data_IF_630926120141
#
_entry.id   IF_630926120141
#
_cell.length_a   1.000
_cell.length_b   1.000
_cell.length_c   1.000
_cell.angle_alpha   90.00
_cell.angle_beta   90.00
_cell.angle_gamma   90.00
#
_symmetry.space_group_name_H-M   'P 1'
#
loop_
_entity.id
_entity.type
_entity.pdbx_description
1 polymer ?
#
# COMPACT_ATOMS: atom_id res chain seq x y z
N UNK A 1 -54.35 43.02 -19.37
CA UNK A 1 -53.65 42.95 -18.06
C UNK A 1 -52.87 42.34 -19.43
N UNK A 2 -51.50 42.29 -19.28
CA UNK A 2 -50.47 41.85 -20.06
C UNK A 2 -49.47 40.69 -18.90
N UNK A 3 -50.00 39.54 -19.69
CA UNK A 3 -49.14 37.97 -18.84
C UNK A 3 -47.85 38.12 -19.38
N UNK A 4 -46.38 38.38 -18.99
CA UNK A 4 -45.76 38.75 -19.18
C UNK A 4 -45.14 37.62 -19.65
N UNK A 5 -44.47 37.30 -20.83
CA UNK A 5 -44.21 36.08 -21.43
C UNK A 5 -42.73 35.49 -20.68
N UNK A 6 -42.94 34.45 -19.88
CA UNK A 6 -41.57 33.87 -19.54
C UNK A 6 -40.96 33.28 -20.23
N UNK A 7 -39.37 33.69 -21.12
CA UNK A 7 -38.83 32.90 -22.01
C UNK A 7 -38.83 31.66 -21.47
N UNK A 8 -39.03 30.58 -22.24
CA UNK A 8 -38.77 28.84 -21.77
C UNK A 8 -37.40 28.83 -22.22
N UNK A 9 -36.15 29.09 -21.49
CA UNK A 9 -34.82 28.62 -21.84
C UNK A 9 -35.26 26.93 -21.49
N UNK A 10 -35.28 26.01 -22.79
CA UNK A 10 -35.54 24.71 -22.75
C UNK A 10 -33.93 24.28 -22.95
N UNK A 11 -33.73 23.33 -22.00
CA UNK A 11 -32.48 22.62 -21.20
C UNK A 11 -32.40 22.15 -22.07
N UNK A 12 -31.00 22.69 -23.45
CA UNK A 12 -30.56 21.69 -23.93
C UNK A 12 -30.31 20.17 -23.96
N UNK A 13 -30.90 19.09 -23.33
CA UNK A 13 -30.10 17.82 -23.06
C UNK A 13 -29.23 17.07 -24.50
N UNK A 14 -29.03 17.61 -25.47
CA UNK A 14 -27.96 16.98 -26.43
C UNK A 14 -27.13 17.83 -26.10
N UNK A 15 -26.86 18.75 -25.96
CA UNK A 15 -25.84 19.70 -25.05
C UNK A 15 -25.31 19.26 -23.74
N UNK A 16 -25.59 19.21 -23.01
CA UNK A 16 -25.12 18.42 -21.65
C UNK A 16 -24.93 17.11 -22.28
N UNK A 17 -25.21 16.40 -23.19
CA UNK A 17 -24.93 15.12 -23.15
C UNK A 17 -23.36 15.09 -24.17
N UNK A 18 -23.17 15.91 -24.43
CA UNK A 18 -22.01 16.21 -25.49
C UNK A 18 -21.07 16.50 -24.63
N UNK A 19 -21.15 17.64 -23.75
CA UNK A 19 -20.31 18.38 -22.50
C UNK A 19 -20.02 16.90 -21.70
N UNK A 20 -20.50 16.30 -21.22
CA UNK A 20 -20.50 15.23 -20.15
C UNK A 20 -19.45 14.35 -20.68
N UNK A 21 -19.89 13.42 -22.24
CA UNK A 21 -19.17 12.74 -22.85
C UNK A 21 -17.32 13.27 -22.75
N UNK A 22 -17.47 14.72 -23.52
CA UNK A 22 -15.88 15.15 -23.15
C UNK A 22 -15.21 15.51 -22.03
N UNK A 23 -16.29 15.53 -21.28
CA UNK A 23 -15.54 15.39 -19.67
C UNK A 23 -14.57 14.36 -19.56
N UNK A 24 -15.94 13.11 -20.09
CA UNK A 24 -15.58 12.13 -19.35
C UNK A 24 -14.08 11.38 -20.54
N UNK A 25 -14.08 11.47 -21.47
CA UNK A 25 -13.13 11.11 -22.37
C UNK A 25 -11.63 11.83 -22.20
N UNK A 26 -11.85 13.27 -21.44
CA UNK A 26 -11.29 13.93 -21.28
C UNK A 26 -10.19 13.66 -19.67
N UNK A 27 -10.99 12.97 -18.67
CA UNK A 27 -10.85 12.46 -16.99
C UNK A 27 -10.18 10.96 -17.98
N UNK A 28 -10.38 10.24 -18.79
CA UNK A 28 -9.95 8.34 -19.01
C UNK A 28 -8.49 9.07 -19.60
N UNK A 29 -8.27 9.97 -20.38
CA UNK A 29 -7.37 10.52 -21.22
C UNK A 29 -6.34 10.90 -20.02
N UNK A 30 -6.22 11.53 -18.95
CA UNK A 30 -5.51 11.89 -17.71
C UNK A 30 -5.32 10.64 -16.90
N UNK A 31 -6.37 9.41 -16.88
CA UNK A 31 -6.39 8.43 -15.98
C UNK A 31 -4.41 7.70 -16.83
N UNK A 32 -5.11 7.00 -18.55
CA UNK A 32 -3.98 6.82 -18.84
C UNK A 32 -3.12 7.12 -19.16
N UNK A 33 -3.10 8.57 -19.09
CA UNK A 33 -1.49 9.24 -18.93
C UNK A 33 -0.77 9.33 -17.53
N UNK A 34 -1.54 9.16 -16.43
CA UNK A 34 -1.18 9.08 -14.98
C UNK A 34 -0.64 7.58 -14.51
N UNK A 35 -1.20 6.43 -15.55
CA UNK A 35 -0.52 5.12 -15.65
C UNK A 35 0.62 5.25 -16.43
N UNK A 36 1.15 5.53 -17.31
CA UNK A 36 1.94 5.70 -17.78
C UNK A 36 3.43 6.45 -16.99
N UNK A 37 2.87 7.47 -16.88
CA UNK A 37 4.20 7.96 -15.96
C UNK A 37 4.24 7.66 -14.10
N UNK A 38 3.45 6.64 -13.87
CA UNK A 38 3.47 5.81 -12.64
C UNK A 38 4.61 4.41 -13.07
N UNK A 39 4.32 3.68 -14.22
CA UNK A 39 4.98 2.88 -14.88
C UNK A 39 6.34 3.29 -15.31
N UNK A 40 6.83 4.55 -16.09
CA UNK A 40 7.97 4.68 -16.06
C UNK A 40 8.64 5.44 -14.64
N UNK A 41 7.90 5.59 -13.71
CA UNK A 41 8.56 6.12 -12.17
C UNK A 41 9.59 4.77 -12.02
N UNK A 42 8.40 3.42 -11.91
CA UNK A 42 8.92 1.97 -11.54
C UNK A 42 9.64 1.50 -12.72
N UNK A 43 9.84 1.71 -13.76
CA UNK A 43 11.09 1.58 -14.54
C UNK A 43 12.41 2.32 -14.07
N UNK A 44 12.34 3.57 -13.65
CA UNK A 44 13.60 4.08 -13.49
C UNK A 44 13.62 4.11 -11.82
N UNK A 45 12.73 3.30 -10.91
CA UNK A 45 13.68 3.18 -9.52
C UNK A 45 14.46 1.52 -10.04
N UNK A 46 13.41 0.65 -11.09
CA UNK A 46 14.47 -0.38 -11.43
C UNK A 46 15.94 -0.45 -12.13
N UNK A 47 16.09 0.67 -12.63
CA UNK A 47 16.70 1.08 -13.76
C UNK A 47 17.91 1.82 -12.30
N UNK A 48 17.85 2.44 -11.50
CA UNK A 48 18.15 2.87 -10.37
C UNK A 48 19.14 1.55 -9.89
N UNK A 49 17.92 0.70 -9.22
CA UNK A 49 18.13 -0.46 -8.31
C UNK A 49 19.83 -1.15 -8.82
N UNK A 50 19.26 -1.20 -10.33
CA UNK A 50 20.35 -1.56 -11.28
C UNK A 50 21.66 -1.35 -11.51
N UNK A 51 21.79 0.37 -11.48
CA UNK A 51 22.90 1.06 -11.80
C UNK A 51 23.60 1.30 -10.15
N UNK A 52 22.38 1.31 -8.98
CA UNK A 52 23.56 1.54 -7.86
C UNK A 52 23.64 -0.08 -7.45
N UNK A 53 23.22 -1.24 -8.38
CA UNK A 53 24.08 -2.63 -7.87
C UNK A 53 25.66 -2.57 -8.16
N UNK A 54 26.37 -1.62 -8.56
CA UNK A 54 27.41 -1.66 -8.41
C UNK A 54 27.94 -0.94 -7.05
N UNK A 55 27.69 -0.50 -6.35
CA UNK A 55 28.28 0.28 -5.26
C UNK A 55 26.76 0.15 -4.07
N UNK A 56 25.73 -0.59 -4.19
CA UNK A 56 25.58 -1.28 -2.83
C UNK A 56 24.22 -2.19 -2.88
N UNK A 57 24.83 -3.29 -3.31
CA UNK A 57 24.35 -4.68 -2.94
C UNK A 57 24.85 -6.15 -3.64
N UNK A 58 26.18 -6.03 -3.77
CA UNK A 58 26.65 -7.46 -3.92
C UNK A 58 26.21 -8.49 -3.33
N UNK A 59 25.70 -9.42 -3.86
CA UNK A 59 25.53 -11.29 -2.93
C UNK A 59 24.72 -11.09 -1.99
N UNK A 60 23.09 -11.89 -2.46
CA UNK A 60 22.41 -12.64 -1.71
C UNK A 60 22.02 -13.66 -1.91
N UNK A 61 22.65 -14.66 -3.25
CA UNK A 61 22.68 -15.81 -1.98
C UNK A 61 23.45 -15.99 -0.78
N UNK A 62 23.00 -15.49 0.02
CA UNK A 62 23.01 -15.23 1.40
C UNK A 62 22.05 -16.33 2.24
N UNK A 63 23.01 -17.49 2.17
CA UNK A 63 22.02 -18.47 3.65
C UNK A 63 22.32 -17.50 4.82
N UNK A 64 21.27 -16.74 4.92
CA UNK A 64 21.98 -15.72 6.12
C UNK A 64 20.76 -15.08 6.81
N UNK A 65 20.75 -15.25 8.14
CA UNK A 65 19.89 -14.91 9.01
C UNK A 65 19.31 -13.59 8.31
N UNK A 66 17.87 -13.84 8.61
CA UNK A 66 16.90 -12.19 9.14
C UNK A 66 17.55 -11.54 10.40
N UNK A 67 17.96 -10.34 10.27
CA UNK A 67 18.28 -9.78 11.56
C UNK A 67 16.84 -9.34 12.19
N UNK A 68 17.10 -9.76 13.67
CA UNK A 68 15.70 -8.76 14.37
C UNK A 68 15.32 -7.70 13.89
N UNK A 69 16.03 -6.45 13.71
CA UNK A 69 15.88 -5.26 14.40
C UNK A 69 15.22 -4.93 12.54
N UNK A 70 15.32 -5.69 11.25
CA UNK A 70 14.67 -5.25 10.29
C UNK A 70 13.35 -5.89 10.32
N UNK A 71 13.11 -6.96 11.11
CA UNK A 71 11.92 -7.78 11.41
C UNK A 71 11.04 -6.54 12.14
N UNK A 72 11.74 -5.93 13.24
CA UNK A 72 10.61 -5.26 14.10
C UNK A 72 9.97 -4.45 13.05
N UNK A 73 11.02 -3.09 12.27
CA UNK A 73 10.74 -2.68 11.49
C UNK A 73 9.51 -2.68 10.76
N UNK A 74 9.71 -3.98 9.61
CA UNK A 74 8.58 -4.16 9.10
C UNK A 74 7.25 -4.35 9.15
N UNK A 75 7.38 -5.02 10.93
CA UNK A 75 5.59 -5.64 11.12
C UNK A 75 5.30 -4.07 12.04
N UNK A 76 5.42 -2.81 12.44
CA UNK A 76 5.83 -2.04 12.89
C UNK A 76 5.37 -1.03 11.55
N UNK A 77 5.58 -1.20 10.40
CA UNK A 77 5.31 -0.76 9.88
C UNK A 77 4.12 -1.12 9.18
N UNK A 78 3.31 -2.91 8.75
CA UNK A 78 2.53 -2.98 8.99
C UNK A 78 1.46 -3.21 9.27
N UNK A 79 1.61 -2.75 10.67
CA UNK A 79 0.78 -2.17 11.82
C UNK A 79 -0.29 -0.71 11.48
N UNK A 80 1.25 -0.27 11.58
CA UNK A 80 0.91 1.50 11.09
C UNK A 80 0.06 1.86 9.94
N UNK A 81 0.14 1.09 8.56
CA UNK A 81 -0.89 0.69 7.74
C UNK A 81 -1.88 0.29 7.75
N UNK A 82 -2.13 -0.15 8.99
CA UNK A 82 -3.59 -1.07 9.45
C UNK A 82 -4.43 -0.06 10.16
N UNK A 83 -3.75 0.98 10.03
CA UNK A 83 -4.37 2.64 10.65
C UNK A 83 -5.68 2.21 12.04
N UNK A 84 -4.53 1.59 13.07
CA UNK A 84 -5.42 1.16 14.03
C UNK A 84 -5.83 -0.40 14.24
N UNK A 85 -5.90 -0.82 13.48
CA UNK A 85 -6.55 -2.22 13.29
C UNK A 85 -6.04 -3.05 13.73
N UNK A 86 -6.42 -4.30 14.52
CA UNK A 86 -5.88 -5.06 14.97
C UNK A 86 -5.79 -6.60 14.17
N UNK A 87 -4.43 -6.93 14.00
CA UNK A 87 -4.11 -7.81 13.29
C UNK A 87 -3.64 -9.31 14.06
N UNK A 88 -3.76 -10.27 13.48
CA UNK A 88 -3.59 -11.47 14.06
C UNK A 88 -2.03 -11.80 13.48
N UNK A 89 -1.40 -12.41 14.22
CA UNK A 89 0.07 -12.93 13.61
C UNK A 89 -0.19 -13.39 12.35
N UNK A 90 -1.21 -13.77 12.20
CA UNK A 90 -1.06 -14.63 10.44
C UNK A 90 -1.23 -13.79 9.54
N UNK A 91 -2.23 -12.83 9.79
CA UNK A 91 -2.25 -11.89 8.85
C UNK A 91 -0.72 -10.60 8.48
N UNK A 92 -0.40 -10.37 9.72
CA UNK A 92 0.67 -9.76 9.69
C UNK A 92 1.84 -10.26 8.67
N UNK A 93 2.19 -11.66 9.29
CA UNK A 93 2.65 -12.56 8.44
C UNK A 93 2.30 -12.88 6.51
N UNK A 94 1.18 -12.40 6.73
CA UNK A 94 0.57 -12.69 5.07
C UNK A 94 0.79 -11.55 4.31
N UNK A 95 1.00 -10.32 5.07
CA UNK A 95 1.19 -8.84 4.48
C UNK A 95 2.66 -8.85 4.78
N UNK A 96 3.63 -9.84 5.57
CA UNK A 96 4.97 -9.33 5.16
C UNK A 96 5.49 -10.38 4.18
N UNK A 97 4.66 -11.52 3.44
CA UNK A 97 4.91 -12.15 2.40
C UNK A 97 4.70 -11.42 1.42
N UNK A 98 3.58 -10.68 1.07
CA UNK A 98 2.73 -10.10 -0.08
C UNK A 98 3.89 -9.15 -0.27
N UNK A 99 4.10 -7.92 0.98
CA UNK A 99 4.54 -6.27 0.43
C UNK A 99 5.73 -6.34 0.83
N UNK A 100 6.23 -7.64 1.66
CA UNK A 100 7.74 -7.24 1.63
C UNK A 100 8.56 -8.60 1.16
N UNK A 101 7.92 -9.14 0.56
CA UNK A 101 8.36 -10.33 -0.26
C UNK A 101 9.57 -11.31 0.73
N UNK A 102 8.70 -11.61 1.86
CA UNK A 102 9.71 -12.57 2.78
C UNK A 102 9.37 -13.78 2.28
N UNK A 103 9.84 -15.00 2.27
CA UNK A 103 9.91 -15.95 2.38
C UNK A 103 8.82 -16.98 2.88
N UNK A 104 8.01 -17.58 2.97
CA UNK A 104 6.67 -18.12 3.29
C UNK A 104 7.45 -19.60 4.32
N UNK A 105 8.79 -19.26 4.75
CA UNK A 105 9.08 -20.57 5.39
C UNK A 105 8.31 -20.77 6.59
N UNK A 106 8.35 -21.97 7.37
CA UNK A 106 8.08 -22.61 8.68
C UNK A 106 9.13 -21.77 9.76
N UNK A 107 10.45 -21.61 9.28
CA UNK A 107 11.62 -20.69 10.13
C UNK A 107 10.94 -19.11 9.97
N UNK A 108 10.27 -18.46 9.14
CA UNK A 108 9.54 -17.13 9.45
C UNK A 108 8.39 -17.22 10.40
N UNK A 109 8.01 -18.01 9.67
CA UNK A 109 6.56 -18.01 10.97
C UNK A 109 6.96 -17.60 12.33
N UNK A 110 7.52 -18.73 12.82
CA UNK A 110 8.18 -19.28 14.08
C UNK A 110 8.90 -17.83 14.56
N UNK A 111 9.85 -17.52 13.71
CA UNK A 111 10.46 -15.47 14.24
C UNK A 111 9.52 -14.88 14.44
N UNK A 112 8.35 -14.90 13.51
CA UNK A 112 7.39 -13.55 13.79
C UNK A 112 6.51 -13.62 15.08
N UNK A 113 6.00 -14.89 15.03
CA UNK A 113 5.26 -15.49 15.95
C UNK A 113 5.99 -15.08 17.69
N UNK A 114 7.19 -15.22 17.68
CA UNK A 114 8.12 -15.30 19.37
C UNK A 114 8.36 -14.20 19.22
N UNK A 115 8.77 -13.41 17.78
CA UNK A 115 8.95 -12.10 17.71
C UNK A 115 8.04 -10.58 18.35
N UNK A 116 6.73 -11.04 18.13
CA UNK A 116 5.62 -10.52 18.48
C UNK A 116 5.26 -10.67 19.59
N UNK A 117 5.36 -12.09 20.23
CA UNK A 117 4.92 -12.65 21.35
C UNK A 117 6.29 -11.51 22.87
N UNK A 118 7.21 -11.17 22.11
CA UNK A 118 8.72 -10.71 23.10
C UNK A 118 8.11 -9.39 22.77
N UNK A 119 7.88 -8.90 22.24
CA UNK A 119 7.68 -7.09 21.62
C UNK A 119 6.08 -6.55 22.41
N UNK A 120 5.32 -7.90 22.54
CA UNK A 120 3.81 -7.41 23.40
C UNK A 120 4.09 -6.75 24.66
N UNK A 121 5.00 -8.13 25.34
CA UNK A 121 5.47 -8.23 26.48
C UNK A 121 6.42 -6.90 27.42
N UNK A 122 7.24 -6.39 26.10
CA UNK A 122 8.12 -5.40 26.03
C UNK A 122 7.46 -3.89 26.61
N UNK A 123 6.09 -4.10 25.96
CA UNK A 123 5.17 -2.88 25.81
C UNK A 123 5.42 -1.56 25.11
N UNK A 124 6.60 -1.50 24.35
CA UNK A 124 6.95 -0.12 24.15
C UNK A 124 6.55 0.20 22.74
N UNK A 125 6.14 -0.88 22.11
CA UNK A 125 5.89 -0.74 20.83
C UNK A 125 4.51 -1.34 20.35
N UNK A 126 4.24 -2.44 20.48
CA UNK A 126 2.91 -3.56 20.17
C UNK A 126 2.50 -4.01 21.19
N UNK A 127 1.07 -4.09 21.60
CA UNK A 127 0.58 -4.64 22.08
C UNK A 127 -0.02 -5.77 21.59
N UNK A 128 -0.63 -7.03 23.03
CA UNK A 128 -1.25 -7.64 22.15
C UNK A 128 -2.68 -7.50 23.07
N UNK A 129 -3.80 -7.33 21.87
CA UNK A 129 -5.31 -7.56 22.57
C UNK A 129 -5.93 -8.09 22.91
N UNK A 130 -5.57 -9.52 21.96
CA UNK A 130 -6.28 -10.69 22.17
C UNK A 130 -5.40 -12.03 21.56
N UNK A 131 -5.96 -13.31 22.06
CA UNK A 131 -4.96 -14.48 21.61
C UNK A 131 -4.80 -14.46 19.99
N UNK A 132 -3.53 -14.04 19.94
CA UNK A 132 -2.27 -14.01 18.69
C UNK A 132 -2.94 -12.66 17.87
N UNK A 133 -3.92 -11.55 18.26
CA UNK A 133 -4.18 -9.99 18.23
C UNK A 133 -2.98 -9.22 18.21
N UNK A 134 -2.61 -8.60 17.88
CA UNK A 134 -1.79 -7.76 17.98
C UNK A 134 -2.15 -6.33 17.47
N UNK A 135 -1.60 -5.11 18.21
CA UNK A 135 -2.20 -3.40 17.86
C UNK A 135 -0.80 -2.89 18.10
N UNK A 136 -0.99 -1.46 17.00
CA UNK A 136 0.41 -0.73 17.20
C UNK A 136 0.18 -0.23 18.50
N UNK A 137 0.92 0.21 19.61
CA UNK A 137 0.66 1.04 20.63
C UNK A 137 1.32 2.76 20.37
#
# INVERSE_FOLDING_TARGET
>A
MDAGERPNDTLDYDELQEHTKKVLDAAKAELARLDRQRNALNDRIHQMEIMLGMRRFPNQKRKGRIRSETLKSDIVEILSVARGKRLSAAEILDRMIETKSYPGTRSLRTRVYSSLSKWSQDGDTITRVDRGVYELL
#
